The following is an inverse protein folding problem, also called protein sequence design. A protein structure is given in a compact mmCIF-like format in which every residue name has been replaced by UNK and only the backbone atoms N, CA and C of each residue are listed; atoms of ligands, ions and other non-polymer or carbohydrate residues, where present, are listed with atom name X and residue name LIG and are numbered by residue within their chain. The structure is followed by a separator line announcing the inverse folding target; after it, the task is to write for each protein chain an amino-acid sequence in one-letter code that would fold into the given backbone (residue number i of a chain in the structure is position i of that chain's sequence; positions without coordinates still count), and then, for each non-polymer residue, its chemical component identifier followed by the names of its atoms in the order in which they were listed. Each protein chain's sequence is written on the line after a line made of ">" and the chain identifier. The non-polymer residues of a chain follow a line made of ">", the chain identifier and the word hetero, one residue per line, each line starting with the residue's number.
data_IF_901140483391
#
_entry.id   IF_901140483391
#
_cell.length_a   1.000
_cell.length_b   1.000
_cell.length_c   1.000
_cell.angle_alpha   90.00
_cell.angle_beta   90.00
_cell.angle_gamma   90.00
#
_symmetry.space_group_name_H-M   'P 1'
#
loop_
_entity.id
_entity.type
_entity.pdbx_description
1 polymer ?
#
# COMPACT_ATOMS: atom_id res chain seq x y z
N UNK A 1 -22.39 10.53 20.90
CA UNK A 1 -22.95 11.84 19.88
C UNK A 1 -23.48 11.35 18.77
N UNK A 2 -23.93 12.31 17.70
CA UNK A 2 -24.82 11.95 16.61
C UNK A 2 -24.58 13.42 15.75
N UNK A 3 -23.65 13.38 15.27
CA UNK A 3 -23.48 14.03 13.82
C UNK A 3 -24.55 14.12 12.78
N UNK A 4 -25.32 14.86 12.19
CA UNK A 4 -26.08 15.15 11.08
C UNK A 4 -25.44 16.26 10.13
N UNK A 5 -24.86 15.87 9.17
CA UNK A 5 -24.76 16.53 7.61
C UNK A 5 -23.59 17.96 7.93
N UNK A 6 -22.27 17.30 9.00
CA UNK A 6 -21.44 18.15 8.76
C UNK A 6 -20.80 18.84 7.11
N UNK A 7 -21.09 19.72 6.73
CA UNK A 7 -21.00 19.95 5.50
C UNK A 7 -20.06 19.03 4.25
N UNK A 8 -20.81 18.75 3.99
CA UNK A 8 -20.64 17.68 2.95
C UNK A 8 -19.67 18.34 1.60
N UNK A 9 -18.39 18.05 1.41
CA UNK A 9 -17.63 18.48 -0.17
C UNK A 9 -18.07 17.54 -1.09
N UNK A 10 -18.67 17.41 -2.34
CA UNK A 10 -18.99 16.44 -2.95
C UNK A 10 -19.79 15.37 -2.85
N UNK A 11 -20.21 15.08 -1.68
CA UNK A 11 -21.20 13.72 -1.63
C UNK A 11 -19.83 12.77 -0.89
N UNK A 12 -19.18 13.13 -0.55
CA UNK A 12 -18.19 12.05 0.51
C UNK A 12 -17.91 11.71 1.30
N UNK A 13 -19.18 11.80 2.68
CA UNK A 13 -19.90 11.72 4.19
C UNK A 13 -20.61 11.24 4.00
N UNK A 14 -21.27 10.62 4.37
CA UNK A 14 -22.87 9.43 5.14
C UNK A 14 -23.37 10.98 5.95
N UNK A 15 -25.20 10.74 5.58
CA UNK A 15 -25.47 11.69 5.99
C UNK A 15 -26.05 11.60 7.63
N UNK A 16 -25.71 10.65 8.37
CA UNK A 16 -25.21 10.53 9.97
C UNK A 16 -23.83 9.67 10.09
N UNK A 17 -23.24 10.38 11.40
CA UNK A 17 -22.26 9.26 11.35
C UNK A 17 -22.84 9.42 13.16
N UNK A 18 -22.93 8.80 14.14
CA UNK A 18 -22.83 7.54 15.15
C UNK A 18 -21.66 7.86 16.24
N UNK A 19 -20.91 8.47 17.25
CA UNK A 19 -20.15 8.50 17.90
C UNK A 19 -20.37 7.96 19.44
N UNK A 20 -19.46 7.37 19.78
CA UNK A 20 -19.21 7.11 21.50
C UNK A 20 -17.93 7.21 21.49
N UNK A 21 -17.66 8.58 22.59
CA UNK A 21 -16.19 9.00 23.04
C UNK A 21 -15.76 9.60 21.54
N UNK A 22 -16.19 10.28 20.83
CA UNK A 22 -15.71 11.22 19.88
C UNK A 22 -15.38 10.49 18.15
N UNK A 23 -15.47 8.84 19.14
CA UNK A 23 -15.22 7.75 18.01
C UNK A 23 -16.46 7.18 16.85
N UNK A 24 -16.11 7.21 16.11
CA UNK A 24 -17.49 6.80 15.15
C UNK A 24 -17.57 5.38 15.26
N UNK A 25 -18.75 4.67 15.64
CA UNK A 25 -19.24 3.59 15.91
C UNK A 25 -19.77 3.20 14.83
N UNK A 26 -20.53 4.33 14.02
CA UNK A 26 -21.50 3.55 13.18
C UNK A 26 -21.98 4.55 11.85
N UNK A 27 -21.73 4.37 10.88
CA UNK A 27 -22.52 5.36 9.11
C UNK A 27 -23.65 5.31 8.99
N UNK A 28 -23.73 5.96 8.27
CA UNK A 28 -25.47 5.80 8.11
C UNK A 28 -25.91 7.02 6.57
N UNK A 29 -25.79 6.63 5.68
CA UNK A 29 -26.58 6.83 4.35
C UNK A 29 -27.90 6.56 4.46
N UNK A 30 -28.51 7.56 4.03
CA UNK A 30 -30.22 7.86 3.48
C UNK A 30 -30.73 8.23 2.30
N UNK A 31 -31.72 7.49 2.07
CA UNK A 31 -32.00 8.04 0.02
C UNK A 31 -33.93 8.20 0.29
N UNK A 32 -34.26 8.66 -0.57
CA UNK A 32 -35.52 9.06 -0.31
C UNK A 32 -36.43 7.94 -0.81
N UNK A 33 -37.38 7.57 -0.08
CA UNK A 33 -39.02 6.62 0.22
C UNK A 33 -38.76 6.31 -1.59
N UNK A 34 -38.54 5.13 -1.80
CA UNK A 34 -38.81 4.57 -3.27
C UNK A 34 -37.90 4.57 -4.02
N UNK A 35 -37.04 5.10 -3.79
CA UNK A 35 -35.75 4.99 -4.78
C UNK A 35 -35.08 3.47 -4.49
N UNK A 36 -34.29 2.85 -5.17
CA UNK A 36 -34.09 1.53 -5.43
C UNK A 36 -32.81 1.64 -4.28
N UNK A 37 -33.05 1.04 -3.82
CA UNK A 37 -31.75 0.43 -2.82
C UNK A 37 -30.36 -0.42 -3.62
N UNK A 38 -31.26 -1.43 -4.49
CA UNK A 38 -30.30 -2.46 -5.53
C UNK A 38 -29.65 -1.52 -6.41
N UNK A 39 -30.14 -0.23 -6.92
CA UNK A 39 -29.19 0.76 -7.92
C UNK A 39 -28.24 1.34 -6.97
N UNK A 40 -28.82 1.98 -6.00
CA UNK A 40 -27.42 2.70 -4.65
C UNK A 40 -26.73 1.73 -4.61
N UNK A 41 -26.98 0.84 -4.50
CA UNK A 41 -25.65 -0.47 -4.05
C UNK A 41 -24.38 -0.30 -5.14
N UNK A 42 -24.89 -0.42 -6.24
CA UNK A 42 -23.88 -0.31 -7.43
C UNK A 42 -23.11 0.89 -8.10
N UNK A 43 -23.66 2.07 -7.46
CA UNK A 43 -23.35 3.48 -7.51
C UNK A 43 -21.55 3.21 -6.56
N UNK A 44 -20.88 4.18 -7.65
CA UNK A 44 -19.83 4.69 -7.67
C UNK A 44 -19.45 5.51 -5.68
N UNK A 45 -20.60 6.31 -5.13
CA UNK A 45 -21.19 6.63 -3.93
C UNK A 45 -20.72 5.58 -3.16
N UNK A 46 -21.44 4.52 -3.22
CA UNK A 46 -21.84 3.46 -2.11
C UNK A 46 -20.41 2.08 -2.42
N UNK A 47 -19.49 2.18 -3.74
CA UNK A 47 -18.53 2.22 -3.53
C UNK A 47 -17.40 2.62 -2.47
N UNK A 48 -17.50 3.86 -2.77
CA UNK A 48 -16.92 4.54 -1.57
C UNK A 48 -16.93 4.10 0.05
N UNK A 49 -18.39 4.33 0.14
CA UNK A 49 -18.80 4.32 1.33
C UNK A 49 -18.44 3.14 2.22
N UNK A 50 -18.46 1.91 1.31
CA UNK A 50 -17.92 0.65 1.50
C UNK A 50 -16.72 0.39 2.22
N UNK A 51 -15.58 1.45 2.39
CA UNK A 51 -14.78 1.80 3.11
C UNK A 51 -15.07 1.90 4.31
N UNK A 52 -16.04 2.08 4.73
CA UNK A 52 -16.64 2.57 5.84
C UNK A 52 -16.55 1.25 7.04
N UNK A 53 -16.51 0.81 8.37
CA UNK A 53 -16.08 -0.04 8.58
C UNK A 53 -17.89 -0.75 9.62
N UNK A 54 -18.62 0.19 9.83
CA UNK A 54 -19.78 -0.49 10.30
C UNK A 54 -20.92 0.89 9.32
N UNK A 55 -21.66 0.75 8.20
CA UNK A 55 -22.82 1.03 7.09
C UNK A 55 -23.91 0.78 7.20
N UNK A 56 -25.05 1.31 7.21
CA UNK A 56 -26.03 0.98 6.78
C UNK A 56 -26.94 2.34 5.94
N UNK A 57 -27.28 1.43 4.86
CA UNK A 57 -28.15 2.56 4.13
C UNK A 57 -29.41 2.00 4.33
N UNK A 58 -30.33 3.04 4.21
CA UNK A 58 -31.68 3.70 4.05
C UNK A 58 -32.54 4.31 2.99
N UNK A 59 -33.72 4.08 3.29
CA UNK A 59 -34.53 4.80 2.81
C UNK A 59 -35.76 5.10 3.50
N UNK A 60 -35.31 4.81 4.81
CA UNK A 60 -36.32 4.78 5.63
C UNK A 60 -37.33 3.92 6.06
N UNK A 61 -37.47 2.61 5.28
CA UNK A 61 -38.27 1.78 5.04
C UNK A 61 -37.85 0.32 5.25
N UNK A 62 -36.62 0.25 4.55
CA UNK A 62 -35.75 -0.85 4.35
C UNK A 62 -34.14 -0.26 5.13
N UNK A 63 -33.87 -1.46 5.88
CA UNK A 63 -32.34 -0.99 6.29
C UNK A 63 -31.41 -1.89 5.89
N UNK A 64 -30.04 -1.44 4.97
CA UNK A 64 -29.22 -2.54 4.55
C UNK A 64 -27.53 -2.51 5.20
N UNK A 65 -27.60 -3.59 6.17
CA UNK A 65 -26.50 -3.35 6.78
C UNK A 65 -25.00 -4.14 6.46
N UNK A 66 -24.08 -2.82 6.30
CA UNK A 66 -22.46 -3.38 5.89
C UNK A 66 -21.50 -3.17 6.78
N UNK A 67 -20.33 -4.60 6.94
CA UNK A 67 -19.34 -4.36 7.50
C UNK A 67 -18.63 -4.41 6.60
N UNK A 68 -17.32 -3.63 6.35
CA UNK A 68 -16.52 -3.56 5.91
C UNK A 68 -16.39 -3.86 4.45
N UNK A 69 -17.62 -3.11 3.66
CA UNK A 69 -18.43 -3.49 2.71
C UNK A 69 -18.78 -4.67 1.98
N UNK A 70 -18.65 -5.58 3.15
CA UNK A 70 -20.00 -6.66 2.65
C UNK A 70 -20.98 -6.70 3.62
N UNK A 71 -22.34 -7.06 2.98
CA UNK A 71 -23.37 -7.67 3.71
C UNK A 71 -23.50 -8.56 5.19
N UNK A 72 -23.95 -7.77 6.26
CA UNK A 72 -23.98 -7.86 7.26
C UNK A 72 -24.84 -9.22 7.97
N UNK A 73 -25.89 -8.78 6.88
CA UNK A 73 -27.18 -9.35 7.66
C UNK A 73 -28.23 -9.43 6.16
N UNK A 74 -29.49 -9.99 5.97
CA UNK A 74 -30.38 -9.73 5.21
C UNK A 74 -31.15 -8.72 5.60
N UNK A 75 -31.63 -7.37 3.99
CA UNK A 75 -32.39 -6.49 4.65
C UNK A 75 -33.67 -6.52 5.75
N UNK A 76 -33.53 -5.63 6.84
CA UNK A 76 -34.74 -5.42 7.65
C UNK A 76 -35.96 -4.46 6.95
N UNK A 77 -36.87 -4.56 6.73
CA UNK A 77 -37.91 -3.92 6.02
C UNK A 77 -38.84 -3.77 7.31
N UNK A 78 -38.87 -2.10 7.59
CA UNK A 78 -40.06 -1.60 8.74
C UNK A 78 -41.01 -1.29 8.07
N UNK A 79 -41.43 -0.58 6.64
CA UNK A 79 -42.67 -0.43 6.07
C UNK A 79 -42.60 -0.41 4.96
N UNK A 80 -43.54 -1.05 3.86
CA UNK A 80 -43.55 -1.43 2.26
C UNK A 80 -44.13 0.31 1.79
N UNK A 81 -43.81 0.51 0.84
CA UNK A 81 -44.36 1.75 0.22
C UNK A 81 -44.85 1.60 -1.26
N UNK A 82 -46.47 1.57 -1.48
CA UNK A 82 -47.10 1.61 -2.26
C UNK A 82 -47.14 3.16 -3.21
N UNK A 83 -46.32 2.79 -4.51
CA UNK A 83 -46.17 3.80 -5.52
C UNK A 83 -47.98 4.52 -5.96
N UNK A 84 -48.24 3.37 -6.51
CA UNK A 84 -49.67 3.57 -6.84
C UNK A 84 -50.58 4.24 -5.96
N UNK A 85 -50.92 3.61 -4.82
CA UNK A 85 -51.64 4.72 -3.77
C UNK A 85 -50.56 5.51 -3.00
N UNK A 86 -49.59 5.68 -2.78
CA UNK A 86 -48.66 6.65 -2.43
C UNK A 86 -48.84 6.79 -0.72
N UNK A 87 -49.10 4.90 -0.33
CA UNK A 87 -49.40 4.83 1.02
C UNK A 87 -47.91 3.91 1.98
N UNK A 88 -48.26 4.26 2.52
CA UNK A 88 -47.18 3.39 3.53
C UNK A 88 -47.34 2.41 4.42
N UNK A 89 -47.31 1.35 4.51
CA UNK A 89 -47.82 0.29 5.40
C UNK A 89 -46.89 0.01 6.38
N UNK A 90 -47.15 -0.36 8.01
CA UNK A 90 -46.28 -0.61 8.45
C UNK A 90 -45.45 -1.50 8.57
N UNK A 91 -44.87 -2.23 9.09
CA UNK A 91 -44.20 -4.00 10.03
C UNK A 91 -43.68 -3.34 11.31
N UNK A 92 -44.95 -3.44 12.04
CA UNK A 92 -44.46 -3.50 13.49
C UNK A 92 -43.64 -4.70 14.02
N UNK A 93 -43.82 -5.49 13.32
CA UNK A 93 -43.22 -7.15 13.87
C UNK A 93 -41.99 -6.76 14.16
N UNK A 94 -41.35 -5.76 12.65
CA UNK A 94 -39.85 -5.70 12.27
C UNK A 94 -39.07 -4.65 13.57
N UNK A 95 -39.95 -4.12 14.11
CA UNK A 95 -39.23 -2.88 14.90
C UNK A 95 -38.39 -3.06 15.73
N UNK A 96 -38.77 -4.06 16.76
CA UNK A 96 -37.76 -4.13 17.95
C UNK A 96 -36.32 -4.92 17.11
N UNK A 97 -36.91 -5.93 16.14
CA UNK A 97 -35.88 -6.58 15.17
C UNK A 97 -34.28 -5.72 14.56
N UNK A 98 -34.68 -4.74 14.00
CA UNK A 98 -34.38 -3.55 13.81
C UNK A 98 -33.48 -2.45 14.95
N UNK A 99 -34.06 -2.37 16.01
CA UNK A 99 -33.41 -1.66 17.22
C UNK A 99 -32.29 -2.63 17.58
N UNK A 100 -33.12 -3.90 17.70
CA UNK A 100 -31.69 -4.89 18.63
C UNK A 100 -30.84 -5.08 17.37
N UNK A 101 -30.74 -4.82 15.85
CA UNK A 101 -29.40 -4.95 15.19
C UNK A 101 -28.90 -4.39 15.03
N UNK A 102 -29.71 -2.41 15.19
CA UNK A 102 -29.13 -1.36 15.03
C UNK A 102 -27.94 -1.37 16.55
N UNK A 103 -28.38 -1.68 17.60
CA UNK A 103 -27.38 -1.63 19.05
C UNK A 103 -26.18 -2.74 18.34
N UNK A 104 -26.39 -3.60 18.32
CA UNK A 104 -25.13 -5.04 18.20
C UNK A 104 -24.39 -4.97 17.11
N UNK A 105 -25.50 -4.21 15.83
CA UNK A 105 -24.28 -3.34 14.87
C UNK A 105 -23.26 -2.74 14.86
N UNK A 106 -23.68 -1.82 15.98
CA UNK A 106 -22.80 -0.63 16.39
C UNK A 106 -21.94 -1.01 17.45
N UNK A 107 -22.12 -2.38 18.41
CA UNK A 107 -21.40 -2.68 19.36
C UNK A 107 -20.57 -3.84 19.57
N UNK A 108 -20.53 -4.73 18.31
CA UNK A 108 -20.31 -6.03 18.00
C UNK A 108 -19.12 -6.02 17.85
N UNK A 109 -18.15 -7.03 18.20
CA UNK A 109 -16.38 -7.10 18.11
C UNK A 109 -16.55 -7.26 16.51
N UNK A 110 -15.48 -6.65 15.76
CA UNK A 110 -15.26 -7.12 14.31
C UNK A 110 -14.27 -8.48 14.06
N UNK A 111 -15.56 -9.56 13.22
CA UNK A 111 -14.82 -10.39 12.51
C UNK A 111 -13.68 -10.51 11.93
N UNK A 112 -13.15 -11.66 12.19
CA UNK A 112 -11.25 -11.95 11.82
C UNK A 112 -11.57 -11.60 9.92
N UNK A 113 -10.56 -11.13 9.61
CA UNK A 113 -10.02 -11.29 8.37
C UNK A 113 -9.79 -12.54 7.77
N UNK A 114 -10.43 -13.18 6.55
CA UNK A 114 -10.44 -14.82 6.68
C UNK A 114 -9.97 -14.91 5.40
N UNK A 115 -9.74 -13.47 4.30
CA UNK A 115 -9.39 -13.76 3.21
C UNK A 115 -8.21 -12.62 2.53
N UNK A 116 -7.63 -12.67 1.54
CA UNK A 116 -6.63 -11.47 1.25
C UNK A 116 -7.24 -10.51 0.33
N UNK A 117 -8.32 -11.20 -0.52
CA UNK A 117 -9.70 -10.21 -1.54
C UNK A 117 -10.26 -9.59 -0.23
N UNK A 118 -10.57 -9.97 0.60
CA UNK A 118 -11.69 -9.55 1.92
C UNK A 118 -10.61 -8.09 2.78
N UNK A 119 -9.38 -8.51 2.70
CA UNK A 119 -8.34 -7.50 3.23
C UNK A 119 -7.95 -5.81 2.24
N UNK A 120 -8.04 -6.69 0.80
CA UNK A 120 -7.80 -6.20 -0.16
C UNK A 120 -8.80 -5.15 -0.63
N UNK A 121 -9.94 -5.46 -0.48
CA UNK A 121 -11.58 -4.21 -0.82
C UNK A 121 -11.19 -3.68 0.46
N UNK A 122 -11.69 -3.68 1.87
CA UNK A 122 -11.04 -3.36 2.75
C UNK A 122 -10.23 -1.97 2.91
N UNK A 123 -8.70 -2.10 2.44
CA UNK A 123 -7.37 -1.53 2.31
C UNK A 123 -7.84 -0.82 0.79
N UNK A 124 -8.51 -0.59 0.29
CA UNK A 124 -8.97 -0.34 -1.42
C UNK A 124 -10.05 0.61 -0.83
N UNK A 125 -10.82 0.57 -0.34
CA UNK A 125 -12.41 1.61 0.12
C UNK A 125 -11.58 2.43 1.26
N UNK A 126 -10.25 2.09 2.06
CA UNK A 126 -9.89 3.17 2.86
C UNK A 126 -8.96 4.36 1.88
N UNK A 127 -7.96 3.72 1.72
CA UNK A 127 -7.68 4.37 0.39
C UNK A 127 -8.16 5.32 -0.60
N UNK A 128 -8.97 4.41 -1.06
CA UNK A 128 -9.99 5.43 -1.67
C UNK A 128 -10.90 7.08 -0.73
N UNK A 129 -10.70 6.59 0.33
CA UNK A 129 -11.25 8.09 1.27
C UNK A 129 -10.52 8.68 1.49
N UNK A 130 -8.70 8.53 1.55
CA UNK A 130 -7.59 8.72 2.08
C UNK A 130 -7.47 10.08 0.72
N UNK A 131 -6.94 9.07 -0.64
CA UNK A 131 -6.90 10.13 -1.64
C UNK A 131 -8.40 11.21 -1.50
N UNK A 132 -9.28 11.02 -1.49
CA UNK A 132 -10.55 12.09 -1.52
C UNK A 132 -10.15 13.02 -0.65
N UNK A 133 -9.54 13.20 0.58
CA UNK A 133 -9.46 13.64 1.45
C UNK A 133 -8.22 14.71 1.36
N UNK A 134 -7.20 14.00 0.70
CA UNK A 134 -5.81 14.83 -0.22
C UNK A 134 -6.08 15.54 -1.33
N UNK A 135 -6.99 15.04 -2.03
CA UNK A 135 -7.76 15.84 -3.31
C UNK A 135 -8.41 17.27 -2.75
N UNK A 136 -9.00 16.54 -1.57
CA UNK A 136 -9.66 18.40 -0.81
C UNK A 136 -9.01 19.12 -0.31
N UNK A 137 -7.72 18.67 0.22
CA UNK A 137 -6.45 19.33 0.89
C UNK A 137 -5.96 20.00 0.04
N UNK A 138 -5.37 19.84 -1.08
CA UNK A 138 -4.95 20.15 -2.34
C UNK A 138 -5.71 21.67 -3.10
N UNK A 139 -7.31 21.43 -2.77
CA UNK A 139 -7.79 22.12 -3.84
C UNK A 139 -8.05 23.45 -2.76
N UNK A 140 -8.30 23.17 -1.34
CA UNK A 140 -8.78 24.32 -0.28
C UNK A 140 -7.85 24.92 0.70
N UNK A 141 -6.72 24.39 1.05
CA UNK A 141 -5.77 24.35 1.66
C UNK A 141 -4.32 24.77 1.08
N UNK A 142 -3.29 25.21 2.34
CA UNK A 142 -2.11 26.22 1.85
C UNK A 142 -0.90 25.41 2.43
N UNK A 143 0.37 25.68 1.98
CA UNK A 143 1.38 25.02 2.89
C UNK A 143 1.54 24.82 4.05
N UNK A 144 1.09 26.19 4.04
CA UNK A 144 1.26 26.94 5.68
C UNK A 144 0.38 26.28 6.84
N UNK A 145 -0.82 25.46 6.23
CA UNK A 145 -1.80 24.77 7.09
C UNK A 145 -1.95 23.19 7.09
N UNK A 146 -1.33 22.82 6.42
CA UNK A 146 -1.03 21.45 5.49
C UNK A 146 0.19 20.77 4.98
N UNK A 147 1.01 20.19 5.66
CA UNK A 147 2.39 19.25 5.77
C UNK A 147 1.93 18.45 4.21
N UNK A 148 0.52 17.81 3.88
CA UNK A 148 0.60 17.13 2.92
C UNK A 148 0.90 17.58 1.46
N UNK A 149 0.36 19.32 1.39
CA UNK A 149 0.99 20.41 0.46
C UNK A 149 2.41 20.59 0.56
N UNK A 150 2.79 20.63 1.56
CA UNK A 150 4.27 20.29 1.43
C UNK A 150 5.39 19.46 0.89
N UNK A 151 5.20 18.64 1.35
CA UNK A 151 5.17 17.08 0.62
C UNK A 151 4.72 17.23 -1.31
N UNK A 152 3.41 17.42 -1.38
CA UNK A 152 3.55 17.40 -2.66
C UNK A 152 4.22 18.21 -3.82
N UNK A 153 4.44 19.68 -3.34
CA UNK A 153 5.22 20.33 -3.96
C UNK A 153 6.69 20.19 -3.62
N UNK A 154 7.40 19.77 -3.20
CA UNK A 154 8.62 19.00 -2.80
C UNK A 154 8.80 17.74 -4.11
N UNK A 155 8.10 16.70 -4.08
CA UNK A 155 7.53 15.69 -5.05
C UNK A 155 7.78 16.57 -6.58
N UNK A 156 6.62 17.42 -6.54
CA UNK A 156 6.29 18.25 -8.15
C UNK A 156 7.51 18.54 -8.43
N UNK A 157 8.05 19.63 -7.41
CA UNK A 157 9.60 20.22 -8.11
C UNK A 157 11.07 19.35 -7.93
N UNK A 158 11.17 17.89 -7.28
CA UNK A 158 11.96 17.27 -7.49
C UNK A 158 12.20 15.40 -8.54
N UNK A 159 11.15 15.22 -8.62
CA UNK A 159 10.52 14.10 -8.99
C UNK A 159 9.83 14.37 -10.28
N UNK A 160 8.64 14.87 -9.97
CA UNK A 160 7.32 14.87 -11.30
C UNK A 160 7.07 16.52 -11.61
N UNK A 161 7.72 17.04 -12.29
CA UNK A 161 7.31 18.50 -12.67
C UNK A 161 6.04 18.80 -13.61
N UNK A 162 5.42 17.61 -13.62
CA UNK A 162 3.90 17.27 -14.20
C UNK A 162 3.08 17.13 -13.35
N UNK A 163 3.64 16.86 -11.97
CA UNK A 163 2.96 15.97 -10.96
C UNK A 163 1.10 16.59 -11.15
N UNK A 164 -0.11 16.32 -11.19
CA UNK A 164 -1.18 16.44 -10.81
C UNK A 164 -1.75 15.89 -9.53
N UNK A 165 -2.67 17.04 -9.16
CA UNK A 165 -3.08 16.78 -8.10
C UNK A 165 -3.95 15.47 -7.64
N UNK A 166 -4.91 14.50 -8.51
CA UNK A 166 -4.99 13.26 -8.75
C UNK A 166 -3.80 12.13 -8.58
N UNK A 167 -3.12 12.84 -9.41
CA UNK A 167 -1.82 11.46 -9.51
C UNK A 167 -1.43 11.34 -8.04
N UNK A 168 -1.05 13.24 -7.41
CA UNK A 168 -0.18 12.63 -5.90
C UNK A 168 -1.04 12.31 -4.84
N UNK A 169 -2.54 12.71 -4.95
CA UNK A 169 -3.31 11.81 -3.96
C UNK A 169 -3.59 10.08 -4.31
N UNK A 170 -3.62 9.85 -5.14
CA UNK A 170 -3.29 8.35 -5.55
C UNK A 170 -2.18 8.05 -4.90
N UNK A 171 -1.22 8.15 -5.61
CA UNK A 171 0.02 8.12 -4.49
C UNK A 171 0.46 8.29 -3.12
N UNK A 172 -0.29 9.43 -2.48
CA UNK A 172 -0.45 9.36 -0.82
C UNK A 172 -0.80 8.41 -0.84
N UNK A 173 -2.23 8.56 -1.08
CA UNK A 173 -3.35 7.29 -0.37
C UNK A 173 -2.50 5.52 -0.26
N UNK A 174 -2.13 5.23 -1.31
CA UNK A 174 -1.58 3.54 -1.66
C UNK A 174 -0.51 3.72 -0.94
N UNK A 175 0.32 4.95 -0.89
CA UNK A 175 1.82 4.94 -0.07
C UNK A 175 1.31 4.51 1.53
N UNK A 176 0.17 4.92 1.81
CA UNK A 176 0.05 5.49 3.46
C UNK A 176 -0.63 3.52 3.69
N UNK A 177 -1.56 3.31 3.07
CA UNK A 177 -2.29 2.12 3.15
C UNK A 177 -1.40 0.87 3.49
N UNK A 178 -0.89 0.38 1.82
CA UNK A 178 0.23 0.11 1.82
C UNK A 178 1.39 0.03 2.54
N UNK A 179 2.08 0.79 3.26
CA UNK A 179 3.01 0.98 4.54
C UNK A 179 2.43 0.23 5.81
N UNK A 180 0.90 0.84 6.07
CA UNK A 180 0.69 0.08 6.93
C UNK A 180 0.24 -1.50 6.91
N UNK A 181 0.38 -1.90 5.70
CA UNK A 181 0.22 -3.03 5.42
C UNK A 181 1.54 -3.91 5.61
N UNK A 182 2.73 -3.03 4.95
CA UNK A 182 4.19 -3.61 5.30
C UNK A 182 4.66 -3.58 6.83
N UNK A 183 4.00 -3.13 7.36
CA UNK A 183 4.17 -2.66 9.01
C UNK A 183 3.91 -3.76 9.30
N UNK A 184 2.57 -4.14 9.31
CA UNK A 184 1.93 -5.59 9.98
C UNK A 184 2.52 -6.96 9.46
N UNK A 185 2.76 -6.38 8.04
CA UNK A 185 3.41 -7.99 7.61
C UNK A 185 4.90 -8.00 8.53
N UNK A 186 5.36 -7.14 9.00
CA UNK A 186 6.42 -7.23 9.88
C UNK A 186 6.18 -7.07 11.51
N UNK A 187 4.70 -7.68 11.40
CA UNK A 187 4.74 -7.47 13.44
C UNK A 187 4.49 -8.61 13.60
N UNK A 188 4.86 -9.38 14.62
CA UNK A 188 4.62 -10.87 14.93
C UNK A 188 4.10 -10.79 16.30
N UNK A 189 3.65 -10.14 17.12
CA UNK A 189 3.03 -9.51 17.95
C UNK A 189 1.06 -9.41 17.59
N UNK A 190 1.04 -10.41 18.15
CA UNK A 190 -0.99 -11.01 17.46
C UNK A 190 -1.61 -10.05 18.63
N UNK A 191 -2.79 -9.72 18.35
CA UNK A 191 -3.68 -8.89 19.07
C UNK A 191 -3.76 -7.16 18.98
N UNK A 192 -2.52 -6.46 18.60
CA UNK A 192 -2.18 -4.86 18.82
C UNK A 192 -2.08 -4.68 17.52
N UNK A 193 -2.04 -3.54 17.18
CA UNK A 193 -1.79 -2.79 15.89
C UNK A 193 -1.87 -1.39 15.71
N UNK A 194 -1.06 -0.46 16.09
CA UNK A 194 -1.00 1.00 16.03
C UNK A 194 -0.59 1.43 15.32
N UNK A 195 -1.07 2.87 15.22
CA UNK A 195 -0.23 3.76 14.23
C UNK A 195 1.02 4.17 14.62
N UNK A 196 1.52 3.98 16.20
CA UNK A 196 2.84 4.30 16.51
C UNK A 196 3.57 3.28 16.55
N UNK A 197 2.98 1.78 16.64
CA UNK A 197 3.56 0.72 16.25
C UNK A 197 4.17 0.19 15.08
N UNK A 198 3.05 0.79 14.09
CA UNK A 198 3.23 0.24 12.27
C UNK A 198 5.09 1.34 12.60
N UNK A 199 4.57 2.36 12.80
CA UNK A 199 6.40 3.19 12.88
C UNK A 199 7.38 2.25 12.72
N UNK A 200 7.50 1.83 14.22
CA UNK A 200 8.75 0.89 14.95
C UNK A 200 8.74 -0.16 13.71
N UNK A 201 7.67 -0.67 13.22
CA UNK A 201 7.72 -1.86 12.84
C UNK A 201 8.61 -1.67 11.18
N UNK A 202 8.60 -0.75 10.33
CA UNK A 202 9.00 -0.18 9.35
C UNK A 202 10.55 -0.37 9.63
N UNK A 203 11.43 -1.22 8.62
CA UNK A 203 12.65 -1.46 8.22
C UNK A 203 13.79 -0.58 8.22
N UNK A 204 14.72 -0.67 8.97
CA UNK A 204 15.74 0.55 8.94
C UNK A 204 16.61 0.85 7.53
N UNK A 205 16.18 -0.37 7.27
CA UNK A 205 16.57 -0.89 4.91
C UNK A 205 15.83 0.11 4.31
N UNK A 206 14.66 0.98 4.54
CA UNK A 206 13.57 1.88 4.28
C UNK A 206 13.26 3.19 4.61
N UNK A 207 14.60 3.95 4.66
CA UNK A 207 14.51 5.39 5.66
C UNK A 207 13.15 6.45 5.06
N UNK A 208 12.82 6.43 3.66
CA UNK A 208 12.03 7.20 3.12
C UNK A 208 10.52 6.55 3.79
N UNK A 209 10.50 5.52 3.95
CA UNK A 209 9.14 4.82 4.59
C UNK A 209 9.31 5.31 6.03
N UNK A 210 10.04 5.12 7.03
CA UNK A 210 10.19 5.22 8.28
C UNK A 210 9.52 7.07 8.53
N UNK A 211 10.52 7.84 7.51
CA UNK A 211 10.30 8.96 7.45
C UNK A 211 8.54 9.53 7.28
N UNK A 212 8.23 8.86 6.47
CA UNK A 212 6.69 9.09 6.20
C UNK A 212 6.18 8.25 6.97
N UNK A 213 6.13 7.44 8.15
CA UNK A 213 5.51 6.90 9.43
C UNK A 213 5.99 7.94 10.35
N UNK A 214 7.10 9.02 10.49
CA UNK A 214 7.03 10.14 11.50
C UNK A 214 5.94 10.94 11.08
N UNK A 215 5.95 11.36 10.26
CA UNK A 215 4.96 12.29 9.32
C UNK A 215 3.75 12.05 10.08
N UNK A 216 3.16 10.58 9.64
CA UNK A 216 1.67 10.20 9.95
C UNK A 216 1.55 9.64 11.54
N UNK A 217 2.54 9.62 12.45
CA UNK A 217 2.62 9.51 13.57
C UNK A 217 2.81 10.76 14.17
N UNK A 218 3.50 11.91 13.75
CA UNK A 218 3.43 12.91 14.34
C UNK A 218 2.35 13.89 14.79
N UNK A 219 2.44 14.85 15.64
CA UNK A 219 1.21 15.77 16.32
C UNK A 219 0.45 16.51 15.53
N UNK A 220 1.33 17.00 14.78
CA UNK A 220 0.62 17.29 13.58
C UNK A 220 -0.18 16.74 11.94
N UNK A 221 -0.16 15.55 12.28
CA UNK A 221 -0.98 14.57 11.11
C UNK A 221 -2.52 14.90 11.30
N UNK A 222 -2.91 14.96 10.07
CA UNK A 222 -4.36 15.85 9.68
C UNK A 222 -5.19 14.64 10.60
N UNK A 223 -6.09 15.50 11.04
CA UNK A 223 -6.86 14.56 12.11
C UNK A 223 -8.06 13.54 11.45
N UNK A 224 -8.19 14.60 10.33
CA UNK A 224 -9.03 13.97 9.21
C UNK A 224 -8.58 12.34 8.64
N UNK A 225 -7.02 11.92 8.43
CA UNK A 225 -6.92 11.17 7.68
C UNK A 225 -6.52 10.43 9.12
N UNK A 226 -5.97 10.95 10.07
CA UNK A 226 -5.73 10.18 11.33
C UNK A 226 -7.06 8.99 11.72
N UNK A 227 -8.23 9.45 11.66
CA UNK A 227 -9.20 8.94 12.08
C UNK A 227 -9.35 7.32 10.86
N UNK A 228 -9.00 7.82 9.49
CA UNK A 228 -9.35 6.62 8.78
C UNK A 228 -7.97 5.37 8.75
N UNK A 229 -7.16 6.24 9.40
CA UNK A 229 -5.56 5.23 9.60
C UNK A 229 -6.00 4.64 10.52
N UNK A 230 -6.53 5.49 11.89
CA UNK A 230 -6.52 4.24 13.20
C UNK A 230 -7.71 3.33 12.78
N UNK A 231 -8.75 3.21 12.02
CA UNK A 231 -10.05 2.07 11.68
C UNK A 231 -8.95 1.22 10.97
N UNK A 232 -8.19 1.57 9.80
CA UNK A 232 -7.43 0.42 9.09
C UNK A 232 -6.58 -0.06 9.98
N UNK A 233 -6.13 0.47 11.30
CA UNK A 233 -4.89 -0.37 12.14
C UNK A 233 -5.90 -1.06 12.71
N UNK A 234 -7.04 -0.61 13.43
CA UNK A 234 -7.87 -1.82 14.30
C UNK A 234 -8.52 -3.02 12.94
N UNK A 235 -8.49 -2.86 11.90
CA UNK A 235 -8.81 -3.86 10.67
C UNK A 235 -7.31 -4.73 10.93
N UNK A 236 -6.00 -4.15 10.74
CA UNK A 236 -5.18 -5.32 11.45
C UNK A 236 -4.63 -5.49 12.29
N UNK A 237 -5.28 -5.26 13.20
CA UNK A 237 -5.54 -6.05 14.38
C UNK A 237 -5.71 -7.71 14.83
N UNK A 238 -7.01 -7.71 13.58
CA UNK A 238 -7.75 -8.84 13.31
C UNK A 238 -7.32 -9.53 12.20
N UNK A 239 -6.36 -9.16 11.60
CA UNK A 239 -5.98 -9.74 10.26
C UNK A 239 -4.64 -10.64 10.81
N UNK A 240 -4.18 -11.77 10.52
CA UNK A 240 -3.46 -12.40 10.28
C UNK A 240 -2.60 -12.37 9.14
N UNK A 241 -1.84 -11.41 9.04
CA UNK A 241 -1.45 -11.34 7.46
C UNK A 241 -0.70 -12.16 6.78
N UNK A 242 0.19 -12.77 8.19
CA UNK A 242 1.00 -14.03 7.49
C UNK A 242 0.22 -14.89 6.97
N UNK A 243 -1.05 -15.89 7.90
CA UNK A 243 -1.52 -16.65 7.18
C UNK A 243 -2.18 -16.00 5.75
N UNK A 244 -3.09 -14.85 6.06
CA UNK A 244 -3.61 -14.40 4.23
C UNK A 244 -2.22 -14.43 3.27
N UNK A 245 -1.54 -14.04 3.57
CA UNK A 245 -0.22 -14.45 2.97
C UNK A 245 0.50 -15.10 2.02
N UNK A 246 0.21 -16.31 3.55
CA UNK A 246 0.18 -18.00 3.14
C UNK A 246 -0.93 -18.64 1.63
N UNK A 247 -1.88 -17.93 1.76
CA UNK A 247 -2.95 -18.08 0.34
C UNK A 247 -2.58 -18.41 -0.67
N UNK A 248 -1.83 -16.78 -0.91
CA UNK A 248 -0.93 -17.03 -2.36
C UNK A 248 0.33 -17.46 -2.49
N UNK A 249 0.85 -17.92 -1.55
CA UNK A 249 1.71 -19.17 -1.74
C UNK A 249 1.54 -20.61 -2.05
N UNK A 250 0.32 -21.14 -1.52
CA UNK A 250 -0.53 -22.53 -1.64
C UNK A 250 -1.35 -22.82 -2.82
N UNK A 251 -1.59 -21.45 -3.16
CA UNK A 251 -2.23 -21.65 -4.69
C UNK A 251 -1.72 -22.53 -5.65
N UNK A 252 -0.34 -22.97 -5.51
CA UNK A 252 0.78 -23.79 -5.89
C UNK A 252 0.98 -25.17 -5.64
N UNK A 253 -0.31 -25.81 -4.74
CA UNK A 253 -0.29 -26.94 -3.91
C UNK A 253 -0.63 -28.28 -4.56
N UNK A 254 -0.08 -28.06 -6.31
CA UNK A 254 -0.40 -29.16 -7.17
C UNK A 254 1.64 -29.72 -7.54
N UNK A 255 2.34 -29.29 -6.70
CA UNK A 255 4.09 -30.21 -6.54
C UNK A 255 4.13 -29.50 -7.70
N UNK A 256 4.36 -29.11 -8.30
CA UNK A 256 5.66 -27.64 -9.42
C UNK A 256 6.10 -26.87 -8.99
N UNK A 257 7.65 -27.29 -8.40
CA UNK A 257 8.24 -25.98 -8.78
C UNK A 257 7.95 -24.26 -8.60
N UNK A 258 7.94 -24.03 -7.69
CA UNK A 258 7.75 -22.28 -7.55
C UNK A 258 7.44 -21.21 -9.18
N UNK A 259 6.30 -22.02 -9.55
CA UNK A 259 6.29 -21.20 -11.02
C UNK A 259 4.92 -20.62 -11.14
N UNK A 260 4.77 -20.18 -9.70
CA UNK A 260 3.48 -19.57 -9.15
C UNK A 260 3.33 -17.65 -9.37
N UNK A 261 2.71 -17.19 -9.11
CA UNK A 261 2.64 -15.94 -9.94
C UNK A 261 3.23 -15.21 -7.94
N UNK A 262 4.06 -14.22 -7.69
CA UNK A 262 4.65 -13.81 -7.03
C UNK A 262 3.74 -13.24 -5.68
N UNK A 263 3.29 -14.03 -4.83
CA UNK A 263 2.52 -13.27 -3.88
C UNK A 263 2.08 -12.31 -3.40
N UNK A 264 3.31 -11.60 -3.34
CA UNK A 264 3.02 -9.73 -3.12
C UNK A 264 2.47 -8.87 -4.08
N UNK A 265 2.92 -9.32 -5.32
CA UNK A 265 2.25 -8.71 -6.43
C UNK A 265 1.07 -9.48 -6.53
N UNK A 266 0.22 -10.27 -6.33
CA UNK A 266 -0.89 -10.60 -6.86
C UNK A 266 -1.98 -10.00 -5.64
N UNK A 267 -1.45 -10.32 -4.29
CA UNK A 267 -2.53 -9.74 -3.36
C UNK A 267 -2.22 -8.03 -3.56
N UNK A 268 -1.27 -7.04 -4.24
CA UNK A 268 -1.11 -5.39 -4.92
C UNK A 268 -2.33 -5.75 -6.19
N UNK A 269 -2.17 -6.32 -6.78
CA UNK A 269 -3.15 -6.33 -7.86
C UNK A 269 -4.27 -6.42 -7.51
N UNK A 270 -4.85 -7.27 -6.44
CA UNK A 270 -6.43 -6.85 -5.91
C UNK A 270 -6.11 -6.00 -5.08
N UNK A 271 -5.48 -5.47 -4.40
CA UNK A 271 -5.77 -4.56 -4.09
C UNK A 271 -6.01 -2.93 -4.79
N UNK A 272 -4.88 -3.26 -5.63
CA UNK A 272 -5.33 -1.95 -7.00
C UNK A 272 -6.78 -2.46 -7.67
N UNK A 273 -7.37 -3.57 -7.99
CA UNK A 273 -8.90 -3.59 -8.55
C UNK A 273 -9.78 -3.05 -7.41
N UNK A 274 -9.64 -3.49 -6.27
CA UNK A 274 -10.62 -2.45 -5.10
C UNK A 274 -10.45 -1.42 -4.97
N UNK A 275 -9.04 -0.91 -5.39
CA UNK A 275 -9.03 0.54 -5.56
C UNK A 275 -9.44 1.35 -6.46
N UNK A 276 -8.69 1.28 -7.44
CA UNK A 276 -9.55 1.88 -8.87
C UNK A 276 -8.76 0.42 -10.26
N UNK A 277 -9.86 -0.22 -10.48
CA UNK A 277 -9.60 -1.18 -11.87
C UNK A 277 -8.84 -0.36 -13.33
N UNK A 278 -9.26 0.88 -13.30
CA UNK A 278 -8.66 1.79 -14.56
C UNK A 278 -7.13 2.53 -13.90
N UNK A 279 -6.71 2.86 -13.01
CA UNK A 279 -5.64 3.32 -12.70
C UNK A 279 -4.26 2.08 -13.03
N UNK A 280 -4.36 0.60 -13.05
CA UNK A 280 -3.88 -0.22 -13.60
C UNK A 280 -3.98 0.21 -14.82
N UNK A 281 -4.51 0.02 -15.63
CA UNK A 281 -4.51 0.37 -17.34
C UNK A 281 -3.80 1.43 -17.92
N UNK A 282 -4.31 2.84 -16.60
CA UNK A 282 -3.99 4.18 -16.81
C UNK A 282 -1.80 3.94 -16.44
N UNK A 283 -1.23 3.56 -15.52
CA UNK A 283 -0.53 3.58 -15.39
C UNK A 283 0.62 2.45 -16.42
N UNK A 284 0.06 1.70 -16.78
CA UNK A 284 0.85 0.85 -17.78
C UNK A 284 1.16 -0.14 -16.65
N UNK A 285 1.01 -0.10 -15.42
CA UNK A 285 1.53 -1.28 -14.45
C UNK A 285 1.29 -2.86 -14.43
N UNK A 286 2.06 -3.73 -15.74
CA UNK A 286 1.69 -5.09 -16.21
C UNK A 286 3.10 -5.72 -15.50
N UNK A 287 2.77 -6.28 -14.74
CA UNK A 287 3.84 -7.18 -13.69
C UNK A 287 4.02 -8.09 -15.43
N UNK A 288 5.81 -8.16 -15.25
CA UNK A 288 6.66 -8.96 -16.45
C UNK A 288 6.55 -10.24 -15.98
N UNK A 289 5.92 -11.45 -16.93
CA UNK A 289 5.86 -12.87 -16.42
C UNK A 289 7.46 -13.49 -15.75
N UNK A 290 7.33 -14.06 -14.65
CA UNK A 290 8.07 -14.63 -13.90
C UNK A 290 9.24 -15.55 -15.04
N UNK A 291 8.79 -15.95 -15.64
CA UNK A 291 9.42 -17.08 -16.71
C UNK A 291 10.50 -15.95 -17.57
N UNK A 292 9.76 -14.82 -18.38
CA UNK A 292 10.15 -13.63 -18.73
C UNK A 292 11.71 -13.46 -18.39
N UNK A 293 11.16 -12.61 -16.92
CA UNK A 293 12.03 -12.78 -16.07
C UNK A 293 12.89 -13.17 -15.70
N UNK A 294 13.35 -14.42 -15.21
CA UNK A 294 14.08 -15.04 -14.99
C UNK A 294 15.12 -15.86 -16.30
N UNK A 295 14.05 -15.65 -17.39
CA UNK A 295 15.00 -15.89 -18.65
C UNK A 295 16.01 -14.30 -18.84
N UNK A 296 15.83 -13.16 -19.01
CA UNK A 296 16.50 -12.22 -19.08
C UNK A 296 17.86 -12.35 -18.19
N UNK A 297 17.13 -12.57 -16.58
CA UNK A 297 18.19 -12.17 -15.16
C UNK A 297 19.06 -13.50 -15.85
N UNK A 298 18.66 -14.68 -16.17
CA UNK A 298 19.62 -15.81 -16.85
C UNK A 298 21.11 -15.29 -17.87
N UNK A 299 20.04 -14.58 -18.82
CA UNK A 299 20.24 -14.34 -20.22
C UNK A 299 22.21 -13.46 -20.04
N UNK A 300 21.25 -12.32 -19.33
CA UNK A 300 22.54 -11.66 -18.45
C UNK A 300 24.07 -12.36 -17.63
N UNK A 301 23.50 -13.25 -17.07
CA UNK A 301 24.39 -13.63 -16.32
C UNK A 301 25.12 -14.85 -17.26
N UNK A 302 24.58 -15.65 -18.20
CA UNK A 302 25.32 -15.91 -19.05
C UNK A 302 26.25 -15.13 -20.07
N UNK A 303 25.65 -14.12 -20.35
CA UNK A 303 26.52 -13.05 -20.95
C UNK A 303 27.94 -12.44 -20.62
N UNK A 304 27.49 -12.60 -19.01
CA UNK A 304 28.77 -11.82 -17.59
C UNK A 304 29.83 -13.19 -17.95
N UNK A 305 29.42 -14.19 -18.07
CA UNK A 305 30.55 -15.24 -17.84
C UNK A 305 31.30 -15.64 -19.73
N UNK A 306 30.51 -15.29 -20.70
CA UNK A 306 30.97 -15.75 -21.58
C UNK A 306 31.41 -14.55 -22.47
N UNK A 307 30.99 -13.53 -22.85
CA UNK A 307 31.38 -12.83 -23.51
C UNK A 307 32.78 -11.14 -22.38
N UNK A 308 32.11 -11.90 -20.92
CA UNK A 308 33.20 -10.73 -20.22
C UNK A 308 33.85 -11.11 -19.61
N UNK A 309 34.12 -12.71 -19.79
CA UNK A 309 34.90 -13.47 -18.85
C UNK A 309 34.81 -13.55 -17.41
N UNK A 310 33.53 -13.48 -17.27
CA UNK A 310 33.23 -13.23 -15.30
C UNK A 310 32.85 -14.86 -15.08
N UNK A 311 33.54 -15.65 -14.76
CA UNK A 311 33.20 -17.10 -14.45
C UNK A 311 32.43 -17.29 -13.50
N UNK A 312 32.12 -16.28 -12.58
CA UNK A 312 30.86 -15.94 -11.15
C UNK A 312 29.61 -15.53 -11.94
N UNK A 313 29.79 -14.67 -13.43
CA UNK A 313 28.49 -13.96 -13.91
C UNK A 313 27.86 -12.81 -12.93
N UNK A 314 26.51 -12.99 -12.29
CA UNK A 314 25.85 -11.68 -11.81
C UNK A 314 26.56 -12.38 -10.40
N UNK A 315 27.33 -13.02 -10.15
CA UNK A 315 27.82 -13.30 -8.45
C UNK A 315 29.38 -12.88 -8.58
N UNK A 316 29.82 -12.54 -9.57
CA UNK A 316 30.80 -12.07 -9.47
C UNK A 316 31.56 -10.89 -8.56
N UNK A 317 32.77 -10.67 -7.78
CA UNK A 317 32.71 -9.50 -6.93
C UNK A 317 34.40 -9.31 -7.06
N UNK A 318 34.73 -9.62 -8.51
CA UNK A 318 36.22 -8.91 -8.80
C UNK A 318 35.66 -7.35 -8.89
N UNK A 319 36.75 -6.64 -8.58
CA UNK A 319 36.75 -5.20 -8.63
C UNK A 319 37.96 -4.58 -9.77
N UNK A 320 37.52 -3.40 -10.40
CA UNK A 320 38.59 -2.49 -11.07
C UNK A 320 39.98 -2.29 -10.18
N UNK A 321 40.83 -1.86 -10.76
CA UNK A 321 42.02 -1.17 -10.00
C UNK A 321 41.85 0.11 -9.28
N UNK A 322 39.70 0.98 -9.61
CA UNK A 322 39.86 1.60 -8.09
C UNK A 322 38.85 1.36 -7.20
N UNK A 323 38.99 -0.19 -6.98
CA UNK A 323 38.16 -0.89 -6.20
C UNK A 323 36.66 -0.68 -5.81
N UNK A 324 36.06 -0.60 -7.63
CA UNK A 324 34.54 -0.57 -7.32
C UNK A 324 34.33 -1.93 -8.68
N UNK A 325 33.52 -2.98 -8.32
CA UNK A 325 33.18 -4.60 -8.07
C UNK A 325 32.53 -3.73 -10.01
N UNK A 326 33.36 -5.10 -10.44
CA UNK A 326 32.84 -4.57 -11.95
C UNK A 326 31.44 -5.25 -12.47
N UNK A 327 31.42 -6.11 -11.51
CA UNK A 327 29.53 -6.22 -12.45
C UNK A 327 29.06 -5.11 -11.23
N UNK A 328 28.12 -4.15 -12.11
CA UNK A 328 26.97 -3.34 -11.53
C UNK A 328 25.72 -3.79 -11.66
N UNK A 329 24.43 -3.39 -10.87
CA UNK A 329 23.36 -4.13 -10.95
C UNK A 329 22.53 -2.79 -10.98
N UNK A 330 21.99 -2.54 -11.94
CA UNK A 330 20.94 -1.38 -11.70
C UNK A 330 19.45 -1.79 -12.47
N UNK A 331 18.52 -1.79 -11.87
CA UNK A 331 17.35 -1.79 -12.59
C UNK A 331 16.29 -0.65 -12.40
N UNK A 332 16.43 0.37 -13.52
CA UNK A 332 16.27 1.68 -14.12
C UNK A 332 14.50 2.03 -14.03
N UNK A 333 14.01 1.02 -13.22
CA UNK A 333 12.60 0.93 -13.47
C UNK A 333 12.19 -0.25 -12.63
N UNK A 334 12.74 -0.21 -11.47
CA UNK A 334 12.80 -0.99 -10.41
C UNK A 334 11.17 -2.03 -9.99
N UNK A 335 9.96 -0.96 -10.27
CA UNK A 335 8.71 -1.22 -9.85
C UNK A 335 8.35 -2.00 -8.81
N UNK A 336 7.55 -2.64 -8.76
CA UNK A 336 7.85 -3.84 -7.57
C UNK A 336 9.23 -4.78 -7.28
N UNK A 337 10.31 -4.21 -7.64
CA UNK A 337 11.14 -5.36 -7.51
C UNK A 337 11.80 -6.73 -8.45
N UNK A 338 11.07 -7.01 -9.28
CA UNK A 338 10.82 -8.42 -9.62
C UNK A 338 12.36 -8.89 -10.48
N UNK A 339 13.00 -8.24 -10.91
CA UNK A 339 14.00 -8.79 -11.62
C UNK A 339 15.14 -8.47 -10.45
N UNK A 340 15.37 -7.77 -9.49
CA UNK A 340 16.32 -7.96 -8.84
C UNK A 340 16.51 -8.39 -7.51
N UNK A 341 14.67 -8.96 -7.36
CA UNK A 341 14.36 -10.22 -6.50
C UNK A 341 14.94 -11.32 -7.27
N UNK A 342 14.61 -11.76 -8.54
CA UNK A 342 14.71 -12.87 -9.08
C UNK A 342 16.92 -12.82 -9.30
N UNK A 343 17.43 -11.69 -9.46
CA UNK A 343 18.74 -11.49 -9.33
C UNK A 343 18.92 -12.27 -8.00
N UNK A 344 18.94 -11.83 -6.73
CA UNK A 344 19.42 -12.15 -5.34
C UNK A 344 19.01 -13.71 -5.32
N UNK A 345 17.51 -14.22 -5.89
CA UNK A 345 17.81 -15.71 -5.97
C UNK A 345 18.63 -15.99 -6.58
N UNK A 346 19.14 -16.10 -8.29
CA UNK A 346 20.05 -16.47 -8.73
C UNK A 346 21.56 -16.56 -8.09
N UNK A 347 22.13 -15.67 -7.42
CA UNK A 347 23.14 -15.64 -6.81
C UNK A 347 23.21 -15.99 -5.42
N UNK A 348 22.16 -16.08 -5.07
CA UNK A 348 22.24 -17.12 -3.99
C UNK A 348 22.43 -18.59 -3.70
N UNK A 349 21.33 -18.89 -5.01
CA UNK A 349 21.77 -20.27 -5.73
C UNK A 349 23.12 -20.86 -6.15
N UNK A 350 23.64 -19.59 -6.86
CA UNK A 350 24.90 -19.91 -7.48
C UNK A 350 26.24 -20.03 -5.64
N UNK A 351 25.94 -19.33 -5.25
CA UNK A 351 26.83 -19.65 -3.48
C UNK A 351 26.32 -21.22 -3.02
N UNK A 352 25.09 -21.65 -3.04
CA UNK A 352 25.07 -22.74 -2.52
C UNK A 352 25.54 -23.84 -3.16
N UNK A 353 25.49 -23.66 -4.89
CA UNK A 353 25.55 -24.99 -5.67
C UNK A 353 27.33 -25.10 -5.82
N UNK A 354 28.11 -23.81 -5.25
CA UNK A 354 29.78 -23.99 -5.29
C UNK A 354 29.76 -23.96 -3.89
N UNK A 355 29.12 -24.67 -3.12
CA UNK A 355 29.26 -24.93 -1.93
C UNK A 355 30.03 -23.75 -0.63
N UNK A 356 29.46 -22.54 -1.15
CA UNK A 356 29.89 -21.00 -0.57
C UNK A 356 28.59 -20.67 0.26
N UNK A 357 28.06 -21.41 0.35
CA UNK A 357 26.41 -20.94 1.54
C UNK A 357 26.91 -20.10 2.88
N UNK A 358 27.59 -21.05 3.59
CA UNK A 358 28.11 -20.52 4.56
C UNK A 358 28.84 -18.73 4.38
N UNK A 359 29.35 -18.18 3.53
CA UNK A 359 29.30 -16.98 3.28
C UNK A 359 28.78 -16.03 2.61
N UNK A 360 27.52 -16.38 2.39
CA UNK A 360 26.32 -15.83 2.31
C UNK A 360 26.08 -14.62 2.86
N UNK A 361 26.24 -14.11 4.16
CA UNK A 361 25.69 -13.25 4.87
C UNK A 361 27.42 -12.38 5.04
N UNK A 362 28.79 -12.75 4.68
CA UNK A 362 29.33 -11.53 4.69
C UNK A 362 29.55 -11.17 2.68
N UNK A 363 29.27 -12.13 1.92
CA UNK A 363 28.90 -11.62 0.37
C UNK A 363 27.87 -10.77 0.43
N UNK A 364 26.57 -10.64 1.22
CA UNK A 364 25.32 -9.75 1.05
C UNK A 364 25.61 -8.41 1.63
N UNK A 365 26.66 -8.01 2.66
CA UNK A 365 26.97 -7.01 3.57
C UNK A 365 28.40 -6.07 2.48
N UNK A 366 29.18 -7.24 1.42
CA UNK A 366 30.61 -6.55 1.48
C UNK A 366 30.63 -6.91 -0.61
N UNK A 367 29.45 -7.55 -1.01
CA UNK A 367 29.60 -7.56 -2.40
C UNK A 367 28.69 -7.06 -3.11
N UNK A 368 27.47 -7.97 -2.69
CA UNK A 368 26.38 -7.72 -3.00
C UNK A 368 25.29 -6.00 -2.77
N UNK A 369 24.86 -6.00 -1.56
CA UNK A 369 24.46 -4.61 -1.18
C UNK A 369 25.16 -3.21 -1.93
N UNK A 370 26.30 -3.01 -1.97
CA UNK A 370 27.23 -1.77 -2.25
C UNK A 370 27.19 -2.00 -3.89
N UNK A 371 26.69 -2.82 -4.74
CA UNK A 371 26.64 -2.75 -6.23
C UNK A 371 25.03 -2.99 -7.33
N UNK A 372 24.10 -3.11 -5.82
CA UNK A 372 22.52 -3.58 -6.22
C UNK A 372 22.11 -2.31 -6.45
N UNK A 373 21.18 -1.48 -7.32
CA UNK A 373 20.43 -0.51 -7.27
C UNK A 373 19.14 -0.42 -7.95
N UNK A 374 18.72 0.29 -7.49
CA UNK A 374 17.02 0.46 -8.42
C UNK A 374 16.44 1.74 -8.30
N UNK A 375 15.43 1.72 -9.48
CA UNK A 375 14.96 3.15 -9.21
C UNK A 375 13.93 3.17 -9.49
N UNK A 376 13.18 3.67 -8.91
CA UNK A 376 11.31 4.11 -8.66
C UNK A 376 11.17 5.09 -8.59
N UNK A 377 10.04 5.93 -9.24
CA UNK A 377 9.24 7.06 -9.78
C UNK A 377 8.19 7.21 -8.58
N UNK A 378 7.30 6.40 -8.56
CA UNK A 378 6.50 5.87 -7.81
C UNK A 378 6.32 5.34 -6.44
N UNK A 379 5.66 5.73 -5.20
CA UNK A 379 6.11 5.64 -3.48
C UNK A 379 5.20 4.59 -3.67
N UNK A 380 3.96 4.16 -4.09
CA UNK A 380 3.96 2.51 -3.94
C UNK A 380 4.21 1.83 -4.60
N UNK A 381 4.75 1.50 -5.50
CA UNK A 381 5.73 0.33 -6.26
C UNK A 381 6.81 0.19 -5.23
N UNK A 382 7.88 1.70 -4.91
CA UNK A 382 8.93 1.76 -4.31
C UNK A 382 9.17 0.98 -3.04
N UNK A 383 7.56 1.26 -2.15
CA UNK A 383 7.22 0.61 -1.00
C UNK A 383 7.25 -0.57 -1.20
N UNK A 384 6.58 -0.93 -1.88
CA UNK A 384 6.26 -2.72 -2.08
C UNK A 384 7.70 -3.70 -2.79
N UNK A 385 8.53 -2.67 -3.51
CA UNK A 385 9.70 -3.51 -3.86
C UNK A 385 11.13 -3.66 -2.42
N UNK A 386 10.91 -2.75 -1.58
CA UNK A 386 11.44 -2.94 -0.18
C UNK A 386 10.89 -4.05 0.57
N UNK A 387 9.71 -4.13 0.57
CA UNK A 387 9.06 -5.28 1.26
C UNK A 387 9.59 -6.44 0.18
N UNK A 388 9.51 -7.20 -0.36
CA UNK A 388 9.34 -8.08 -1.33
C UNK A 388 11.24 -8.41 -1.61
N UNK A 389 11.65 -7.75 -1.25
CA UNK A 389 13.57 -7.59 -1.32
C UNK A 389 13.78 -8.15 -0.04
N UNK A 390 12.83 -7.25 0.86
CA UNK A 390 13.18 -7.85 2.63
C UNK A 390 12.76 -9.43 2.49
N UNK A 391 12.02 -9.47 1.86
CA UNK A 391 11.08 -11.09 2.47
C UNK A 391 12.10 -12.00 1.29
N UNK A 392 12.48 -11.54 0.23
CA UNK A 392 13.84 -12.47 -0.53
C UNK A 392 14.68 -12.95 0.30
N UNK A 393 15.76 -11.63 0.76
CA UNK A 393 16.49 -11.54 1.54
C UNK A 393 16.06 -13.00 3.15
N UNK A 394 14.93 -12.52 3.41
CA UNK A 394 14.74 -13.57 4.58
C UNK A 394 15.33 -15.00 4.32
N UNK A 395 14.30 -15.11 3.02
CA UNK A 395 14.02 -16.58 2.37
C UNK A 395 15.52 -16.94 2.14
N UNK A 396 16.30 -16.56 2.43
CA UNK A 396 18.05 -17.28 2.11
C UNK A 396 18.48 -16.90 3.59
N UNK A 397 17.47 -16.85 4.62
CA UNK A 397 17.80 -17.06 5.72
C UNK A 397 19.00 -15.61 5.97
N UNK A 398 19.13 -14.42 5.26
CA UNK A 398 19.62 -13.29 5.60
C UNK A 398 18.74 -12.21 6.29
N UNK A 399 19.19 -11.61 7.96
CA UNK A 399 18.45 -11.02 8.24
C UNK A 399 18.40 -9.35 9.16
N UNK A 400 19.70 -9.34 8.48
CA UNK A 400 19.73 -8.02 9.36
C UNK A 400 20.97 -7.14 8.17
N UNK A 401 19.98 -5.66 8.00
CA UNK A 401 20.62 -5.21 7.29
C UNK A 401 21.77 -3.81 7.86
N UNK A 402 23.00 -3.36 7.60
CA UNK A 402 23.96 -2.74 7.79
C UNK A 402 23.84 -1.23 7.24
N UNK A 403 23.03 -1.52 6.29
CA UNK A 403 22.52 -0.39 5.40
C UNK A 403 21.95 -0.78 4.84
N UNK A 404 20.80 0.66 4.24
CA UNK A 404 19.59 0.99 3.62
C UNK A 404 19.57 -0.09 2.33
N UNK A 405 18.86 -0.82 1.47
CA UNK A 405 18.70 -1.06 0.36
C UNK A 405 18.61 -0.19 -0.71
N UNK A 406 19.47 -0.25 -1.78
CA UNK A 406 19.81 0.49 -2.96
C UNK A 406 18.95 0.76 -3.81
N UNK A 407 17.47 1.11 -3.05
CA UNK A 407 16.17 1.69 -3.71
C UNK A 407 16.44 2.51 -3.45
N UNK A 408 15.93 3.77 -4.50
CA UNK A 408 15.79 5.10 -4.48
C UNK A 408 14.43 5.63 -5.22
N UNK A 409 13.95 6.59 -4.52
CA UNK A 409 12.58 7.10 -5.19
C UNK A 409 13.29 8.46 -5.84
N UNK A 410 13.50 7.95 -7.45
CA UNK A 410 13.82 8.79 -8.33
C UNK A 410 13.22 9.22 -9.58
N UNK A 411 13.53 9.69 -10.65
CA UNK A 411 13.36 10.12 -12.05
C UNK A 411 14.61 9.37 -12.77
N UNK A 412 14.73 8.20 -13.27
CA UNK A 412 15.53 7.75 -13.97
C UNK A 412 16.03 8.51 -15.18
N UNK A 413 15.17 9.48 -15.38
CA UNK A 413 15.46 10.12 -16.97
C UNK A 413 15.98 11.49 -16.74
N UNK A 414 15.72 11.79 -15.49
CA UNK A 414 16.36 13.28 -15.49
C UNK A 414 17.84 13.31 -14.78
N UNK A 415 18.82 14.26 -15.45
CA UNK A 415 19.79 14.52 -14.53
C UNK A 415 19.65 14.99 -12.98
N UNK A 416 20.92 14.36 -12.47
CA UNK A 416 20.85 14.79 -11.11
C UNK A 416 20.87 15.97 -10.69
N UNK A 417 19.45 16.63 -10.13
CA UNK A 417 19.50 18.07 -9.78
C UNK A 417 20.39 18.36 -8.22
N UNK A 418 21.44 19.36 -8.37
CA UNK A 418 21.74 19.55 -6.77
C UNK A 418 20.95 20.57 -6.34
N UNK A 419 19.77 20.44 -6.51
CA UNK A 419 18.27 21.49 -5.87
C UNK A 419 18.36 20.98 -4.51
N UNK A 420 18.87 19.81 -3.90
CA UNK A 420 18.97 19.10 -2.66
C UNK A 420 18.99 19.92 -1.43
N UNK A 421 20.31 20.99 -1.89
CA UNK A 421 20.53 21.63 -0.79
C UNK A 421 19.67 22.88 -0.15
N UNK A 422 19.25 23.06 -0.98
CA UNK A 422 17.33 23.93 -0.80
C UNK A 422 16.52 23.99 0.08
N UNK A 423 16.27 22.73 0.40
CA UNK A 423 15.26 21.90 1.65
C UNK A 423 16.31 22.05 2.97
N UNK A 424 16.38 22.86 3.69
CA UNK A 424 17.06 22.48 4.90
C UNK A 424 15.76 22.63 6.55
N UNK A 425 15.15 21.30 6.66
CA UNK A 425 13.96 21.29 7.71
C UNK A 425 14.22 19.99 7.83
N UNK A 426 13.52 19.32 8.59
CA UNK A 426 13.12 17.83 9.15
C UNK A 426 11.92 18.11 9.16
N UNK A 427 11.90 16.40 8.26
CA UNK A 427 10.44 15.92 7.81
C UNK A 427 10.81 15.21 6.66
N UNK A 428 9.08 14.82 6.26
CA UNK A 428 9.13 13.77 5.32
C UNK A 428 9.33 14.82 3.73
N UNK A 429 9.16 15.62 3.94
CA UNK A 429 9.80 16.29 2.48
C UNK A 429 11.08 16.73 2.15
N UNK A 430 12.26 16.32 3.59
CA UNK A 430 13.65 16.47 2.99
C UNK A 430 14.04 14.87 2.84
N UNK A 431 13.63 13.80 3.49
CA UNK A 431 13.65 12.76 3.15
C UNK A 431 13.60 12.23 1.07
N UNK A 432 12.48 12.94 1.21
CA UNK A 432 12.60 13.17 -0.59
C UNK A 432 13.58 13.63 -1.31
N UNK A 433 14.47 14.67 -0.79
CA UNK A 433 14.94 15.15 -1.82
C UNK A 433 16.49 14.64 -1.29
N UNK A 434 16.80 13.78 0.21
CA UNK A 434 17.89 13.14 0.53
C UNK A 434 17.40 11.76 -0.70
N UNK A 435 16.70 11.01 -0.39
CA UNK A 435 16.40 9.69 -1.93
C UNK A 435 17.18 10.51 -3.09
N UNK A 436 16.91 11.95 -3.26
CA UNK A 436 17.03 11.88 -5.36
C UNK A 436 18.59 12.21 -4.77
N UNK A 437 18.76 12.96 -3.85
CA UNK A 437 20.12 13.00 -3.32
C UNK A 437 21.39 11.79 -4.10
N UNK A 438 20.99 11.09 -2.31
CA UNK A 438 21.54 9.86 -2.65
C UNK A 438 21.09 8.92 -4.76
N UNK A 439 20.18 8.65 -5.03
CA UNK A 439 20.14 8.29 -6.09
C UNK A 439 21.29 8.92 -7.01
N UNK A 440 21.48 10.64 -6.94
CA UNK A 440 22.31 11.15 -7.99
C UNK A 440 24.04 11.02 -7.64
N UNK A 441 24.02 10.51 -6.58
CA UNK A 441 25.66 9.60 -6.49
C UNK A 441 25.73 8.91 -7.14
N UNK A 442 24.52 7.55 -7.12
CA UNK A 442 24.67 6.92 -7.92
C UNK A 442 24.72 6.58 -9.86
N UNK A 443 24.11 7.41 -9.84
CA UNK A 443 24.30 8.16 -11.54
C UNK A 443 25.25 8.71 -11.96
N UNK A 444 26.32 9.19 -11.18
CA UNK A 444 27.07 10.31 -11.41
C UNK A 444 28.10 9.46 -11.50
N UNK A 445 28.46 8.84 -10.26
CA UNK A 445 29.72 8.37 -9.93
C UNK A 445 30.07 6.27 -9.87
N UNK A 446 28.62 5.81 -10.15
CA UNK A 446 28.87 4.46 -10.49
C UNK A 446 28.80 4.15 -12.58
N UNK A 447 29.85 3.70 -12.76
CA UNK A 447 29.90 2.79 -14.21
C UNK A 447 29.12 2.01 -14.27
N UNK A 448 27.73 2.15 -14.84
CA UNK A 448 27.11 1.25 -15.17
C UNK A 448 26.81 0.97 -16.61
#
# INVERSE_FOLDING_TARGET
>A
GVDHDAKAFKGNKPDFVIRKNNIPILYIEVKDIGVSLDRIEKSDQMNRYFGYANLVLSDYLEFRFYRNGFKYQEPIKIAEYDKNGRSITAKPENFDLLNNTLIDFAQSHKEPIRSGEHLAKIMGGKAQRIRDNVRQFLSTESEKNNEIIRVYNTIKKLLVHDLKDESFADMYAQTLVYGLFVARYHDDTPGSFTRQEARDLIPASNPLLRHFFDHITGINFDKRLEYIVNELCEVFTHADVHLLMKQYFEDDLWGKTHEGPDPVIHFYEDFLKEYDADLRKKLGAYYTPLPVVRFIVRSVDYLLEKEFGLENGLADTSKSDKGIHRVQILDPAVGTGTFISATIRLIYQRLIDSGQKGRWHTYVHNDLLPRLHGFELMMAPYTIAHLKLSMAFKETGFKYFNRRLGIYLTNSLEESNSLGDLFTGFGFAESIAEESKEAALIKNNTPI
#
